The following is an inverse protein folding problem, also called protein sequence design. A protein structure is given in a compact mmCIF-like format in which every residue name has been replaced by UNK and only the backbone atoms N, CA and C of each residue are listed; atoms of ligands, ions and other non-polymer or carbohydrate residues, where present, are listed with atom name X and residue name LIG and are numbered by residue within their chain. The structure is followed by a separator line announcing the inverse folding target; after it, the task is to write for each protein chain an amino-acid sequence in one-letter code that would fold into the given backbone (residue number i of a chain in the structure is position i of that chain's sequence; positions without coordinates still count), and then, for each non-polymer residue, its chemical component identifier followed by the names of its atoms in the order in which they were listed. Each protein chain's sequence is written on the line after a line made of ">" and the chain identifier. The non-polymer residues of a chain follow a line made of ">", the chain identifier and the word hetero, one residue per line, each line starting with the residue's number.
data_IF_630013326006
#
_entry.id   IF_630013326006
#
_cell.length_a   1.000
_cell.length_b   1.000
_cell.length_c   1.000
_cell.angle_alpha   90.00
_cell.angle_beta   90.00
_cell.angle_gamma   90.00
#
_symmetry.space_group_name_H-M   'P 1'
#
loop_
_entity.id
_entity.type
_entity.pdbx_description
1 polymer ?
#
# COMPACT_ATOMS: atom_id res chain seq x y z
N UNK A 1 15.91 -2.55 9.63
CA UNK A 1 15.96 -1.88 8.40
C UNK A 1 15.64 -2.05 7.33
N UNK A 2 14.65 -1.15 6.69
CA UNK A 2 14.20 -1.60 5.41
C UNK A 2 15.17 -2.15 4.32
N UNK A 3 15.55 -3.51 3.84
CA UNK A 3 16.22 -3.97 2.67
C UNK A 3 17.33 -5.03 3.96
N UNK A 4 16.87 -5.17 5.07
CA UNK A 4 17.68 -5.80 6.01
C UNK A 4 16.72 -7.55 6.09
N UNK A 5 15.91 -8.05 5.09
CA UNK A 5 15.28 -9.36 5.26
C UNK A 5 14.85 -9.84 6.15
N UNK A 6 14.39 -8.97 7.23
CA UNK A 6 13.84 -9.19 8.64
C UNK A 6 12.34 -9.17 7.99
N UNK A 7 11.99 -10.64 8.25
CA UNK A 7 10.50 -10.93 9.27
C UNK A 7 9.49 -11.09 10.05
N UNK A 8 8.44 -10.52 10.20
CA UNK A 8 7.27 -11.00 11.36
C UNK A 8 7.20 -12.45 11.31
N UNK A 9 7.36 -12.65 12.54
CA UNK A 9 6.57 -14.31 12.97
C UNK A 9 5.20 -14.45 12.21
N UNK A 10 5.32 -15.65 12.09
CA UNK A 10 3.83 -16.06 11.44
C UNK A 10 2.65 -15.97 12.03
N UNK A 11 2.97 -15.45 13.69
CA UNK A 11 1.44 -15.29 14.87
C UNK A 11 1.14 -13.77 14.41
N UNK A 12 1.89 -13.28 13.75
CA UNK A 12 1.64 -11.76 13.61
C UNK A 12 0.65 -11.15 13.18
N UNK A 13 -0.64 -11.14 13.42
CA UNK A 13 -1.81 -10.56 12.30
C UNK A 13 -1.89 -9.55 11.54
N UNK A 14 -2.28 -10.12 10.49
CA UNK A 14 -2.22 -9.36 8.74
C UNK A 14 -3.89 -9.42 8.62
N UNK A 15 -3.66 -8.02 7.77
CA UNK A 15 -4.87 -7.89 6.98
C UNK A 15 -5.66 -9.28 5.80
N UNK A 16 -5.03 -9.04 5.32
CA UNK A 16 -4.76 -10.38 4.74
C UNK A 16 -5.26 -11.69 5.55
N UNK A 17 -4.65 -12.42 6.71
CA UNK A 17 -5.37 -13.30 7.34
C UNK A 17 -6.20 -13.29 8.13
N UNK A 18 -6.80 -11.96 8.17
CA UNK A 18 -8.36 -11.59 8.89
C UNK A 18 -9.23 -11.55 7.82
N UNK A 19 -8.66 -11.78 6.52
CA UNK A 19 -9.55 -11.56 5.36
C UNK A 19 -9.81 -13.35 5.11
N UNK A 20 -9.28 -14.23 5.62
CA UNK A 20 -8.95 -15.22 4.96
C UNK A 20 -9.86 -16.27 5.95
N UNK A 21 -9.82 -15.41 7.13
CA UNK A 21 -10.74 -16.22 8.18
C UNK A 21 -11.96 -15.73 8.12
N UNK A 22 -12.39 -14.63 7.55
CA UNK A 22 -13.90 -14.68 6.98
C UNK A 22 -14.35 -15.08 5.21
N UNK A 23 -13.21 -15.97 5.00
CA UNK A 23 -13.53 -16.37 3.57
C UNK A 23 -13.21 -15.05 2.52
N UNK A 24 -12.82 -14.57 2.80
CA UNK A 24 -12.59 -13.38 1.78
C UNK A 24 -11.11 -13.35 1.44
N UNK A 25 -11.22 -12.97 -0.22
CA UNK A 25 -9.84 -13.03 -1.47
C UNK A 25 -9.40 -11.88 -0.88
N UNK A 26 -8.15 -11.97 -1.53
CA UNK A 26 -7.03 -10.59 -1.17
C UNK A 26 -6.21 -10.61 -2.06
N UNK A 27 -5.26 -9.91 -2.93
CA UNK A 27 -4.10 -10.39 -3.78
C UNK A 27 -3.52 -8.80 -3.94
N UNK A 28 -2.50 -9.13 -3.84
CA UNK A 28 -1.39 -7.84 -4.30
C UNK A 28 -0.94 -8.33 -5.82
N UNK A 29 -0.61 -7.05 -6.30
CA UNK A 29 -0.63 -6.98 -7.99
C UNK A 29 0.58 -6.11 -7.96
N UNK A 30 1.93 -6.31 -7.67
CA UNK A 30 3.11 -6.00 -7.79
C UNK A 30 3.76 -5.75 -8.82
N UNK A 31 4.19 -4.63 -9.19
CA UNK A 31 4.66 -4.39 -10.72
C UNK A 31 6.32 -4.71 -11.03
N UNK A 32 6.81 -5.72 -11.68
CA UNK A 32 8.40 -5.60 -12.09
C UNK A 32 8.64 -7.47 -11.42
N UNK A 33 7.40 -7.98 -10.93
CA UNK A 33 7.77 -9.38 -10.52
C UNK A 33 7.79 -10.52 -11.73
N UNK A 34 6.69 -10.39 -12.37
CA UNK A 34 6.60 -10.88 -13.56
C UNK A 34 6.98 -10.66 -14.89
N UNK A 35 7.94 -9.74 -14.72
CA UNK A 35 8.71 -9.10 -15.98
C UNK A 35 10.08 -10.40 -16.20
N UNK A 36 9.82 -10.03 -17.46
CA UNK A 36 11.51 -11.06 -17.87
C UNK A 36 12.83 -10.43 -17.53
N UNK A 37 13.42 -11.04 -16.57
CA UNK A 37 14.67 -10.53 -16.10
C UNK A 37 14.33 -9.92 -14.29
N UNK A 38 12.85 -10.01 -13.88
CA UNK A 38 12.77 -10.09 -12.78
C UNK A 38 13.89 -10.10 -11.83
N UNK A 39 14.00 -9.21 -10.70
CA UNK A 39 15.06 -9.83 -9.67
C UNK A 39 15.16 -10.40 -8.83
N UNK A 40 13.88 -10.57 -8.25
CA UNK A 40 13.04 -11.62 -7.63
C UNK A 40 11.74 -12.43 -7.98
N UNK A 41 11.17 -13.80 -7.73
CA UNK A 41 9.98 -14.40 -7.52
C UNK A 41 9.22 -13.42 -6.87
N UNK A 42 7.94 -14.00 -6.75
CA UNK A 42 7.17 -13.44 -6.16
C UNK A 42 7.08 -14.36 -4.56
N UNK A 43 6.86 -13.49 -3.66
CA UNK A 43 6.90 -13.99 -2.01
C UNK A 43 8.54 -13.84 -1.86
N UNK A 44 9.06 -13.78 -2.59
CA UNK A 44 10.65 -13.68 -2.26
C UNK A 44 10.94 -12.09 -1.44
N UNK A 45 11.62 -12.67 0.06
CA UNK A 45 12.50 -11.45 0.25
C UNK A 45 13.82 -11.74 0.53
N UNK A 46 14.83 -10.78 0.88
CA UNK A 46 16.32 -11.06 1.23
C UNK A 46 16.46 -11.87 2.31
N UNK A 47 17.68 -12.30 2.17
CA UNK A 47 17.65 -13.42 3.29
C UNK A 47 18.06 -12.54 5.10
N UNK A 48 17.99 -13.20 6.15
CA UNK A 48 17.64 -12.35 7.10
C UNK A 48 18.57 -12.27 7.57
N UNK A 49 19.10 -10.76 7.96
CA UNK A 49 20.04 -10.31 8.16
C UNK A 49 21.12 -9.49 6.94
N UNK A 50 20.65 -9.72 5.95
CA UNK A 50 21.34 -9.71 4.79
C UNK A 50 20.67 -8.41 3.72
N UNK A 51 21.32 -7.40 2.96
CA UNK A 51 21.07 -6.44 2.39
C UNK A 51 20.18 -6.75 1.23
N UNK A 52 18.85 -6.08 0.85
CA UNK A 52 18.14 -6.54 -0.15
C UNK A 52 18.86 -5.65 -1.63
N UNK A 53 19.14 -6.68 -2.20
CA UNK A 53 19.95 -6.41 -3.57
C UNK A 53 19.03 -5.29 -4.40
N UNK A 54 17.66 -5.25 -4.39
CA UNK A 54 16.67 -4.43 -4.85
C UNK A 54 16.97 -3.32 -4.27
N UNK A 55 17.50 -3.16 -3.13
CA UNK A 55 17.24 -1.25 -2.92
C UNK A 55 18.53 -0.93 -3.22
N UNK A 56 19.73 -1.43 -3.28
CA UNK A 56 21.01 -0.67 -3.81
C UNK A 56 20.94 0.58 -5.04
N UNK A 57 21.92 1.54 -4.99
CA UNK A 57 21.52 2.66 -6.68
C UNK A 57 22.54 1.89 -7.10
N UNK A 58 22.71 1.03 -7.32
CA UNK A 58 23.45 0.33 -8.56
C UNK A 58 22.50 -0.74 -8.87
N UNK A 59 21.21 -0.74 -7.96
CA UNK A 59 20.20 -1.44 -8.51
C UNK A 59 19.41 -1.28 -9.98
N UNK A 60 19.08 -1.91 -11.35
CA UNK A 60 18.20 -1.53 -12.94
C UNK A 60 17.31 -2.27 -12.55
N UNK A 61 16.93 -3.27 -11.48
CA UNK A 61 15.82 -3.49 -11.44
C UNK A 61 14.16 -2.47 -10.92
N UNK A 62 13.51 -2.52 -11.73
CA UNK A 62 12.67 -1.70 -11.56
C UNK A 62 11.52 -1.86 -10.25
N UNK A 63 11.77 -3.22 -9.99
CA UNK A 63 11.27 -3.94 -8.82
C UNK A 63 11.82 -3.70 -7.68
N UNK A 64 11.31 -3.49 -5.89
CA UNK A 64 11.99 -3.35 -4.88
C UNK A 64 11.35 -4.18 -4.12
N UNK A 65 11.96 -5.06 -3.14
CA UNK A 65 11.19 -5.76 -2.24
C UNK A 65 10.23 -5.25 -0.82
N UNK A 66 11.31 -4.34 -0.23
CA UNK A 66 10.83 -3.18 0.49
C UNK A 66 9.74 -2.10 0.37
N UNK A 67 8.82 -2.42 -1.16
CA UNK A 67 7.77 -1.73 -1.53
C UNK A 67 6.84 -2.83 -1.42
N UNK A 68 7.18 -4.08 -1.37
CA UNK A 68 5.77 -4.94 -1.22
C UNK A 68 6.01 -5.47 0.42
N UNK A 69 4.74 -5.21 1.12
CA UNK A 69 4.89 -5.27 2.50
C UNK A 69 4.21 -6.78 3.03
N UNK A 70 4.02 -7.43 2.08
CA UNK A 70 3.32 -9.04 1.94
C UNK A 70 4.74 -9.50 2.20
N UNK A 71 5.84 -9.57 1.90
CA UNK A 71 6.49 -10.74 2.04
C UNK A 71 7.41 -10.28 3.21
N UNK A 72 7.49 -9.68 4.46
CA UNK A 72 7.86 -9.20 5.01
C UNK A 72 6.99 -10.01 6.21
N UNK A 73 6.12 -10.55 5.98
CA UNK A 73 5.12 -11.44 7.20
C UNK A 73 5.20 -13.53 7.05
N UNK A 74 5.68 -14.11 7.27
CA UNK A 74 6.30 -15.31 7.38
C UNK A 74 4.86 -15.63 7.13
N UNK A 75 3.93 -15.43 7.61
CA UNK A 75 2.86 -15.92 7.39
C UNK A 75 2.34 -16.08 6.12
N UNK A 76 2.77 -15.00 5.29
CA UNK A 76 2.18 -15.06 4.53
C UNK A 76 2.89 -15.20 3.07
N UNK A 77 3.94 -14.77 3.15
CA UNK A 77 5.68 -15.41 2.33
C UNK A 77 5.63 -16.74 2.10
N UNK A 78 5.38 -17.58 3.16
CA UNK A 78 5.47 -19.29 3.47
C UNK A 78 4.42 -19.82 3.13
N UNK A 79 3.29 -18.98 3.07
CA UNK A 79 1.94 -20.00 2.79
C UNK A 79 2.38 -20.71 0.92
N UNK A 80 1.78 -21.66 0.87
CA UNK A 80 1.47 -22.32 -0.01
C UNK A 80 0.82 -22.05 -1.61
N UNK A 81 0.21 -20.73 -0.83
CA UNK A 81 -1.26 -19.70 -1.46
C UNK A 81 0.10 -18.40 -2.39
N UNK A 82 1.11 -18.23 -1.78
CA UNK A 82 1.81 -16.78 -1.67
C UNK A 82 1.79 -16.60 -3.42
N UNK A 83 2.30 -17.33 -4.02
CA UNK A 83 2.35 -17.27 -5.39
C UNK A 83 1.26 -16.63 -6.25
N UNK A 84 0.21 -16.92 -5.75
CA UNK A 84 -1.21 -16.70 -6.22
C UNK A 84 -1.68 -15.07 -5.68
N UNK A 85 -1.28 -14.85 -4.51
CA UNK A 85 -2.02 -13.94 -3.73
C UNK A 85 -1.05 -12.75 -3.93
N UNK A 86 0.45 -13.10 -4.22
CA UNK A 86 1.21 -11.50 -3.73
C UNK A 86 1.68 -12.30 -5.93
N UNK A 87 0.66 -11.82 -6.42
CA UNK A 87 0.93 -12.00 -7.80
C UNK A 87 1.90 -10.26 -9.00
N UNK A 88 2.41 -11.04 -9.88
CA UNK A 88 2.89 -9.84 -10.87
C UNK A 88 1.59 -9.06 -10.93
N UNK A 89 2.25 -8.11 -11.82
CA UNK A 89 0.96 -7.00 -12.32
C UNK A 89 0.00 -7.41 -13.18
N UNK A 90 0.69 -8.32 -14.25
CA UNK A 90 0.08 -8.74 -15.50
C UNK A 90 -1.28 -9.13 -14.96
N UNK A 91 -1.50 -9.65 -13.66
CA UNK A 91 -2.82 -10.84 -13.30
C UNK A 91 -3.52 -9.40 -13.23
N UNK A 92 -3.31 -8.71 -12.73
CA UNK A 92 -4.72 -7.82 -12.96
C UNK A 92 -5.81 -7.46 -13.73
N UNK A 93 -5.38 -7.11 -15.17
CA UNK A 93 -6.08 -6.96 -16.45
C UNK A 93 -7.20 -8.47 -16.19
N UNK A 94 -7.08 -9.88 -16.10
CA UNK A 94 -7.85 -10.74 -16.29
C UNK A 94 -8.83 -10.51 -14.77
N UNK A 95 -8.20 -10.41 -13.68
CA UNK A 95 -8.75 -10.18 -12.80
C UNK A 95 -10.25 -9.35 -12.69
N UNK A 96 -10.02 -8.18 -13.05
CA UNK A 96 -10.77 -6.92 -13.30
C UNK A 96 -11.76 -7.64 -14.19
N UNK A 97 -11.52 -8.68 -15.09
CA UNK A 97 -12.62 -9.06 -16.25
C UNK A 97 -13.86 -9.73 -15.48
N UNK A 98 -14.17 -9.57 -14.22
CA UNK A 98 -15.56 -10.28 -13.60
C UNK A 98 -15.40 -10.24 -12.33
N UNK A 99 -16.59 -9.45 -11.81
CA UNK A 99 -16.81 -9.31 -10.20
C UNK A 99 -16.06 -10.80 -9.22
N UNK A 100 -16.57 -11.50 -10.04
CA UNK A 100 -16.18 -13.45 -9.49
C UNK A 100 -14.87 -13.28 -9.29
N UNK A 101 -13.78 -12.73 -10.13
CA UNK A 101 -12.45 -13.03 -10.21
C UNK A 101 -11.41 -11.88 -9.32
N UNK A 102 -12.40 -10.12 -9.59
CA UNK A 102 -11.89 -9.39 -8.38
C UNK A 102 -11.91 -10.02 -7.50
N UNK A 103 -10.51 -10.15 -6.36
CA UNK A 103 -10.43 -9.80 -4.63
C UNK A 103 -10.90 -9.29 -4.38
N UNK A 104 -11.66 -9.58 -2.98
CA UNK A 104 -12.20 -8.56 -2.53
C UNK A 104 -11.53 -7.32 -1.79
N UNK A 105 -10.05 -8.05 -1.34
CA UNK A 105 -9.25 -6.75 -1.62
C UNK A 105 -8.31 -6.86 -2.29
N UNK A 106 -8.27 -5.67 -2.98
CA UNK A 106 -6.76 -5.39 -4.34
C UNK A 106 -5.81 -4.54 -3.95
N UNK A 107 -4.58 -5.51 -3.54
CA UNK A 107 -3.46 -3.79 -3.82
C UNK A 107 -2.24 -3.89 -4.49
N UNK A 108 -2.46 -2.43 -5.21
CA UNK A 108 -1.76 -2.68 -6.02
C UNK A 108 -0.43 -1.65 -5.10
N UNK A 109 0.66 -2.43 -5.98
CA UNK A 109 2.30 -1.98 -5.72
C UNK A 109 3.15 -1.76 -7.34
N UNK A 110 3.17 -0.37 -7.18
CA UNK A 110 3.87 0.23 -8.26
C UNK A 110 5.26 -0.26 -8.42
N UNK A 111 6.08 -0.17 -9.12
CA UNK A 111 7.34 -0.25 -9.56
C UNK A 111 8.36 1.03 -9.46
N UNK A 112 9.56 1.08 -8.90
CA UNK A 112 10.51 2.18 -8.53
C UNK A 112 10.32 3.09 -9.64
N UNK A 113 9.95 2.87 -10.50
CA UNK A 113 9.61 3.68 -12.14
C UNK A 113 8.04 4.44 -11.95
N UNK A 114 7.40 4.16 -11.49
CA UNK A 114 6.20 4.33 -11.15
C UNK A 114 5.51 4.55 -9.87
N UNK A 115 6.53 4.80 -9.08
CA UNK A 115 6.27 4.84 -7.59
C UNK A 115 5.71 6.71 -7.07
N UNK A 116 5.75 7.62 -7.96
CA UNK A 116 6.36 9.18 -8.54
C UNK A 116 7.37 9.79 -7.14
N UNK A 117 8.31 8.47 -6.96
CA UNK A 117 9.50 8.91 -6.65
C UNK A 117 10.60 9.80 -7.35
N UNK A 118 10.96 10.96 -6.82
CA UNK A 118 11.75 11.73 -7.81
C UNK A 118 13.28 10.87 -8.24
N UNK A 119 13.33 11.29 -9.19
CA UNK A 119 14.49 10.82 -10.28
C UNK A 119 14.22 9.91 -11.51
N UNK A 120 15.04 9.19 -12.22
CA UNK A 120 15.18 8.84 -13.64
C UNK A 120 14.48 7.23 -13.01
N UNK A 121 14.23 6.93 -14.28
CA UNK A 121 13.52 5.18 -13.64
C UNK A 121 15.05 4.50 -13.43
N UNK A 122 14.91 3.37 -12.49
CA UNK A 122 15.88 2.56 -12.81
C UNK A 122 16.24 1.69 -14.67
N UNK A 123 17.64 1.69 -14.65
CA UNK A 123 17.85 1.46 -16.01
C UNK A 123 17.89 2.73 -17.20
N UNK A 124 17.19 3.71 -16.62
CA UNK A 124 16.90 5.08 -17.29
C UNK A 124 15.80 5.02 -17.88
N UNK A 125 15.34 6.41 -18.37
CA UNK A 125 14.34 6.88 -18.83
C UNK A 125 13.60 8.31 -17.56
N UNK A 126 12.18 8.82 -18.48
CA UNK A 126 11.68 9.43 -16.95
C UNK A 126 11.02 8.81 -16.30
N UNK A 127 10.99 9.05 -14.67
CA UNK A 127 10.61 8.53 -13.36
C UNK A 127 9.69 9.83 -12.62
N UNK A 128 9.19 9.16 -11.70
CA UNK A 128 8.79 9.95 -10.95
C UNK A 128 7.14 10.79 -11.42
N UNK A 129 6.43 11.96 -10.83
CA UNK A 129 5.26 12.00 -11.19
C UNK A 129 4.65 11.58 -12.41
N UNK A 130 5.59 12.50 -13.58
CA UNK A 130 5.11 11.60 -15.11
C UNK A 130 5.01 10.38 -15.18
N UNK A 131 5.56 9.39 -14.76
CA UNK A 131 5.88 8.15 -15.17
C UNK A 131 4.28 7.97 -13.98
N UNK A 132 4.26 8.00 -12.84
CA UNK A 132 3.20 7.73 -11.97
C UNK A 132 1.84 7.92 -12.53
N UNK A 133 2.01 9.06 -13.31
CA UNK A 133 0.63 9.35 -13.94
C UNK A 133 0.06 8.79 -15.37
N UNK A 134 1.04 8.74 -15.87
CA UNK A 134 1.05 7.56 -17.11
C UNK A 134 0.57 6.50 -16.79
N UNK A 135 1.32 5.64 -15.73
CA UNK A 135 0.55 3.96 -14.71
C UNK A 135 -0.93 4.61 -14.46
N UNK A 136 -1.31 5.37 -13.75
CA UNK A 136 -2.64 5.93 -13.18
C UNK A 136 -3.71 6.09 -14.63
N UNK A 137 -2.78 7.21 -15.67
CA UNK A 137 -3.96 6.87 -16.92
C UNK A 137 -4.25 5.62 -17.38
N UNK A 138 -3.51 4.69 -16.87
CA UNK A 138 -3.65 3.40 -18.06
C UNK A 138 -4.58 2.75 -17.09
N UNK A 139 -4.07 2.41 -15.42
CA UNK A 139 -5.06 1.54 -14.92
C UNK A 139 -6.18 2.15 -13.66
N UNK A 140 -6.31 3.14 -13.74
CA UNK A 140 -7.52 3.97 -13.36
C UNK A 140 -9.07 3.68 -14.29
N UNK A 141 -8.99 3.54 -15.46
CA UNK A 141 -10.15 3.73 -16.34
C UNK A 141 -10.45 2.10 -16.38
N UNK A 142 -9.54 1.30 -15.96
CA UNK A 142 -9.74 -0.60 -16.39
C UNK A 142 -10.59 -0.42 -15.22
N UNK A 143 -10.12 -0.46 -13.25
CA UNK A 143 -10.74 -0.62 -12.74
C UNK A 143 -11.79 0.03 -12.49
N UNK A 144 -12.27 1.22 -12.62
CA UNK A 144 -13.22 2.27 -12.97
C UNK A 144 -14.43 1.55 -13.57
N UNK A 145 -13.83 0.55 -15.05
CA UNK A 145 -14.83 0.04 -15.88
C UNK A 145 -15.08 -1.82 -15.46
N UNK A 146 -14.24 -2.16 -14.26
CA UNK A 146 -14.89 -3.11 -14.02
C UNK A 146 -16.18 -3.55 -13.34
N UNK A 147 -17.04 -4.91 -13.56
CA UNK A 147 -17.76 -5.01 -12.85
C UNK A 147 -17.92 -5.29 -11.44
N UNK A 148 -16.31 -5.67 -10.75
CA UNK A 148 -16.47 -5.80 -9.20
C UNK A 148 -16.41 -4.23 -8.91
N UNK A 149 -15.83 -3.24 -9.21
CA UNK A 149 -15.87 -1.55 -9.15
C UNK A 149 -17.55 -1.39 -8.81
N UNK A 150 -17.98 -1.44 -10.63
CA UNK A 150 -19.93 -1.21 -10.75
C UNK A 150 -20.50 -1.37 -9.91
N UNK A 151 -20.39 -2.84 -9.07
CA UNK A 151 -21.03 -3.41 -7.63
C UNK A 151 -20.48 -2.52 -6.41
N UNK A 152 -19.55 -1.77 -6.14
CA UNK A 152 -19.92 -1.20 -5.14
C UNK A 152 -18.67 -1.46 -4.97
N UNK A 153 -17.37 -1.05 -5.98
CA UNK A 153 -15.83 -1.01 -5.74
C UNK A 153 -15.55 0.28 -4.94
N UNK A 154 -14.59 0.17 -3.77
CA UNK A 154 -14.13 1.44 -3.53
C UNK A 154 -12.20 1.34 -4.01
N UNK A 155 -11.67 2.40 -5.04
CA UNK A 155 -10.46 2.69 -4.80
C UNK A 155 -9.71 3.70 -4.34
N UNK A 156 -8.96 3.86 -3.48
CA UNK A 156 -8.09 4.42 -2.86
C UNK A 156 -6.60 4.77 -3.35
N UNK A 157 -6.76 5.89 -3.38
CA UNK A 157 -4.88 5.72 -4.53
C UNK A 157 -4.55 7.17 -2.91
N UNK A 158 -3.16 6.90 -2.61
CA UNK A 158 -2.41 7.26 -1.82
C UNK A 158 -0.89 7.25 -1.44
N UNK A 159 0.39 8.16 -1.59
CA UNK A 159 1.75 7.51 -1.48
C UNK A 159 1.38 6.93 0.32
N UNK A 160 2.69 6.78 0.24
CA UNK A 160 3.28 5.87 2.22
C UNK A 160 3.62 7.51 2.59
N UNK A 161 4.98 8.17 1.91
CA UNK A 161 5.39 9.43 2.29
C UNK A 161 5.71 10.69 1.64
N UNK A 162 5.58 11.68 2.09
CA UNK A 162 6.27 12.97 1.34
C UNK A 162 7.24 13.18 0.95
N UNK A 163 7.56 14.04 -0.02
CA UNK A 163 9.32 13.74 0.07
C UNK A 163 10.10 13.58 1.26
N UNK A 164 11.45 13.71 1.05
CA UNK A 164 12.57 13.21 2.55
C UNK A 164 13.35 14.71 2.24
N UNK A 165 13.63 15.67 0.94
CA UNK A 165 14.13 16.07 0.69
C UNK A 165 13.12 17.81 -0.08
N UNK A 166 13.72 18.79 -1.10
CA UNK A 166 13.49 19.47 -1.25
C UNK A 166 12.81 20.50 -1.02
N UNK A 167 12.07 21.13 -2.04
CA UNK A 167 10.79 22.65 -1.44
C UNK A 167 9.73 21.35 -0.69
N UNK A 168 9.34 20.13 -1.47
CA UNK A 168 8.05 19.74 -1.18
C UNK A 168 8.57 19.01 0.20
N UNK A 169 9.95 19.23 1.03
CA UNK A 169 10.09 18.14 2.31
C UNK A 169 9.52 18.12 3.24
N UNK A 170 8.27 17.20 3.94
CA UNK A 170 7.80 17.21 5.09
C UNK A 170 8.15 15.85 5.71
N UNK A 171 8.24 15.62 7.09
CA UNK A 171 8.79 14.92 7.91
C UNK A 171 7.62 14.80 8.98
N UNK A 172 6.97 15.91 9.29
CA UNK A 172 5.75 15.92 10.14
C UNK A 172 4.45 14.89 10.44
N UNK A 173 4.16 14.52 11.80
CA UNK A 173 3.42 13.27 12.28
C UNK A 173 2.00 14.02 12.93
N UNK A 174 1.03 13.30 12.57
CA UNK A 174 -0.39 14.06 13.04
C UNK A 174 -0.35 12.77 13.69
N UNK A 175 -1.63 12.86 14.43
CA UNK A 175 -3.31 11.54 14.77
C UNK A 175 -3.11 10.67 15.43
N UNK A 176 -1.82 11.20 16.32
CA UNK A 176 -1.14 10.65 17.99
C UNK A 176 -0.54 9.13 16.65
N UNK A 177 0.19 9.60 15.84
CA UNK A 177 1.00 8.48 15.63
C UNK A 177 1.80 7.45 16.38
N UNK A 178 2.08 6.14 16.53
CA UNK A 178 2.84 5.87 17.71
C UNK A 178 4.11 6.08 17.22
N UNK A 179 5.38 6.30 18.27
CA UNK A 179 6.49 6.07 17.85
C UNK A 179 6.94 4.45 17.37
N UNK A 180 7.55 4.22 16.49
CA UNK A 180 7.92 2.83 15.42
C UNK A 180 8.86 1.98 16.82
N UNK A 181 8.83 0.71 17.16
CA UNK A 181 9.42 0.47 18.31
C UNK A 181 10.77 -0.23 18.24
N UNK A 182 10.97 0.07 17.06
CA UNK A 182 12.20 -0.41 16.62
C UNK A 182 13.60 0.99 15.73
N UNK A 183 12.69 1.68 15.71
CA UNK A 183 13.28 3.17 15.16
C UNK A 183 14.56 3.57 16.30
N UNK A 184 15.30 4.31 16.25
CA UNK A 184 16.11 5.09 17.75
C UNK A 184 15.25 6.81 17.50
N UNK A 185 15.02 7.10 18.40
CA UNK A 185 14.52 7.88 18.95
C UNK A 185 15.16 9.17 18.01
N UNK A 186 14.57 10.15 17.26
CA UNK A 186 15.05 11.20 16.57
C UNK A 186 16.07 11.82 17.47
N UNK A 187 17.13 12.51 16.96
CA UNK A 187 18.32 13.33 17.59
C UNK A 187 18.43 14.14 17.11
N UNK A 188 19.57 14.74 17.87
CA UNK A 188 19.61 16.48 17.41
C UNK A 188 18.24 17.66 17.49
N UNK A 189 18.13 18.81 16.83
CA UNK A 189 17.21 19.38 16.51
C UNK A 189 15.48 18.75 16.09
N UNK A 190 16.10 17.92 15.21
CA UNK A 190 14.69 17.20 14.87
C UNK A 190 13.56 16.44 16.58
N UNK A 191 14.72 16.18 17.51
CA UNK A 191 14.17 15.22 18.36
C UNK A 191 13.13 16.38 19.29
N UNK A 192 12.94 17.76 18.75
CA UNK A 192 12.10 19.03 20.04
C UNK A 192 10.74 19.07 18.76
N UNK A 193 10.75 18.70 17.78
CA UNK A 193 9.55 18.43 17.08
C UNK A 193 8.76 17.35 16.95
N UNK A 194 9.04 16.63 17.92
CA UNK A 194 8.48 15.01 17.91
C UNK A 194 8.54 14.08 17.41
N UNK A 195 8.04 12.88 17.45
CA UNK A 195 8.71 11.61 16.53
C UNK A 195 8.94 11.80 14.90
N UNK A 196 9.13 11.69 14.07
CA UNK A 196 9.09 11.95 13.08
C UNK A 196 8.31 11.45 12.22
N UNK A 197 7.64 11.49 11.27
CA UNK A 197 6.29 10.95 10.48
C UNK A 197 6.73 10.67 9.28
N UNK A 198 5.87 10.08 8.70
CA UNK A 198 5.97 10.39 7.31
C UNK A 198 5.55 11.81 5.63
N UNK A 199 5.46 12.67 6.71
CA UNK A 199 4.64 14.00 6.94
C UNK A 199 3.24 13.66 5.89
N UNK A 200 2.68 15.43 5.26
CA UNK A 200 1.77 15.32 5.23
C UNK A 200 1.45 14.59 3.77
N UNK A 201 0.56 13.58 3.15
CA UNK A 201 0.18 12.88 2.40
C UNK A 201 -1.52 12.82 1.83
N UNK A 202 -1.82 12.86 0.23
CA UNK A 202 -3.48 13.37 0.11
C UNK A 202 -3.53 11.31 -0.15
N UNK A 203 -5.24 11.73 0.27
CA UNK A 203 -5.60 10.52 -0.31
C UNK A 203 -6.79 10.39 -1.57
N UNK A 204 -7.16 10.08 -2.48
CA UNK A 204 -8.05 9.95 -3.56
C UNK A 204 -9.24 8.99 -3.76
N UNK A 205 -10.18 8.94 -2.85
CA UNK A 205 -11.35 7.88 -2.79
C UNK A 205 -12.31 8.02 -4.07
N UNK A 206 -12.23 6.76 -5.29
CA UNK A 206 -13.28 6.98 -5.95
C UNK A 206 -14.24 5.72 -5.66
N UNK A 207 -15.74 6.04 -5.41
CA UNK A 207 -16.32 4.75 -5.61
C UNK A 207 -17.84 5.41 -6.17
N UNK A 208 -18.82 4.08 -6.07
CA UNK A 208 -19.96 4.92 -6.90
C UNK A 208 -20.72 5.43 -5.75
N UNK A 209 -19.98 5.17 -4.18
CA UNK A 209 -20.89 5.16 -2.73
C UNK A 209 -20.09 6.44 -2.01
N UNK A 210 -19.15 6.94 -2.73
CA UNK A 210 -18.37 8.12 -2.36
C UNK A 210 -19.04 9.33 -2.96
N UNK A 211 -19.31 10.77 -2.02
CA UNK A 211 -19.92 11.79 -1.92
C UNK A 211 -18.82 12.29 -3.27
N UNK A 212 -19.00 12.62 -4.48
CA UNK A 212 -18.82 13.53 -5.59
C UNK A 212 -17.85 14.62 -5.02
N UNK A 213 -16.75 15.47 -5.17
CA UNK A 213 -16.58 16.32 -4.92
C UNK A 213 -16.32 16.67 -3.78
N UNK A 214 -16.58 15.65 -2.72
CA UNK A 214 -16.10 15.75 -1.15
C UNK A 214 -14.69 16.09 -1.19
N UNK A 215 -14.54 16.91 -0.03
CA UNK A 215 -13.33 16.89 0.54
C UNK A 215 -13.69 16.85 2.49
N UNK A 216 -12.44 16.24 3.11
CA UNK A 216 -12.04 16.17 4.34
C UNK A 216 -11.33 16.85 4.92
N UNK A 217 -10.99 17.52 5.99
CA UNK A 217 -9.62 18.49 6.47
C UNK A 217 -9.65 17.64 7.91
N UNK A 218 -10.50 16.07 7.85
CA UNK A 218 -10.38 15.37 8.95
C UNK A 218 -9.12 14.76 9.38
N UNK A 219 -7.60 15.01 10.03
CA UNK A 219 -6.68 14.46 10.26
C UNK A 219 -6.46 12.89 10.16
N UNK A 220 -6.13 12.81 9.29
CA UNK A 220 -6.04 11.13 9.22
C UNK A 220 -4.78 10.88 9.27
N UNK A 221 -4.31 9.17 9.67
CA UNK A 221 -2.66 8.66 8.91
C UNK A 221 -3.11 7.29 8.43
N UNK A 222 -2.02 5.96 8.13
CA UNK A 222 -1.88 5.23 7.15
C UNK A 222 -2.85 4.23 8.04
N UNK A 223 -3.07 4.54 9.46
CA UNK A 223 -3.77 3.74 10.71
C UNK A 223 -5.32 3.96 10.56
N UNK A 224 -5.42 4.98 9.66
CA UNK A 224 -6.72 5.43 9.76
C UNK A 224 -7.64 4.65 8.75
N UNK A 225 -6.62 4.37 7.44
CA UNK A 225 -6.96 3.71 6.28
C UNK A 225 -7.01 2.10 6.78
N UNK A 226 -6.47 1.16 7.43
CA UNK A 226 -6.02 0.47 7.68
C UNK A 226 -7.40 -0.02 8.11
N UNK A 227 -7.80 0.73 9.52
CA UNK A 227 -8.65 0.81 10.07
C UNK A 227 -10.16 0.63 9.50
N UNK A 228 -10.18 1.95 8.40
CA UNK A 228 -11.49 2.05 7.78
C UNK A 228 -11.59 0.35 6.58
N UNK A 229 -10.24 0.06 6.74
CA UNK A 229 -10.70 -1.10 5.68
C UNK A 229 -11.55 -2.36 6.54
N UNK A 230 -10.85 -2.08 7.92
CA UNK A 230 -11.22 -2.95 9.01
C UNK A 230 -12.66 -3.34 8.92
N UNK A 231 -13.10 -2.05 8.99
CA UNK A 231 -14.43 -1.60 9.63
C UNK A 231 -15.50 -1.63 8.06
N UNK A 232 -15.18 -1.63 6.74
CA UNK A 232 -15.47 -1.99 5.92
C UNK A 232 -16.36 -3.60 5.62
N UNK A 233 -14.58 -4.29 5.86
CA UNK A 233 -15.23 -5.91 6.26
C UNK A 233 -15.78 -6.23 7.41
N UNK A 234 -15.97 -5.54 8.48
CA UNK A 234 -16.17 -5.94 9.64
C UNK A 234 -15.31 -7.01 10.73
N UNK A 235 -13.96 -6.23 10.04
CA UNK A 235 -12.75 -7.50 10.95
C UNK A 235 -12.63 -6.48 12.56
N UNK A 236 -11.60 -6.99 12.90
CA UNK A 236 -11.22 -6.35 14.76
C UNK A 236 -10.07 -5.32 14.00
N UNK A 237 -10.10 -4.56 14.76
CA UNK A 237 -8.51 -3.30 14.41
C UNK A 237 -7.50 -4.12 14.59
N UNK A 238 -6.28 -3.98 14.14
CA UNK A 238 -4.94 -4.94 14.58
C UNK A 238 -3.74 -3.82 14.56
N UNK A 239 -2.99 -4.14 15.31
CA UNK A 239 -1.82 -3.05 15.80
C UNK A 239 -2.39 -1.84 16.14
N UNK A 240 -1.55 -0.45 15.42
CA UNK A 240 -2.14 0.84 15.79
C UNK A 240 -3.78 1.36 15.68
N UNK A 241 -4.32 0.48 14.42
CA UNK A 241 -5.45 0.82 13.61
C UNK A 241 -6.45 0.64 15.18
N UNK A 242 -6.11 -0.50 16.26
CA UNK A 242 -6.94 -0.29 17.15
C UNK A 242 -6.80 0.34 18.71
N UNK A 243 -6.05 1.59 18.26
CA UNK A 243 -5.43 2.46 19.12
C UNK A 243 -6.65 3.64 19.25
N UNK A 244 -7.14 3.55 20.39
CA UNK A 244 -8.44 4.67 20.83
C UNK A 244 -8.36 6.05 19.99
N UNK A 245 -7.07 6.30 19.72
CA UNK A 245 -7.24 8.31 19.02
C UNK A 245 -7.34 7.79 17.56
N UNK A 246 -6.85 6.75 17.09
CA UNK A 246 -7.06 6.20 15.76
C UNK A 246 -8.64 6.58 15.39
N UNK A 247 -8.95 7.32 14.22
CA UNK A 247 -10.40 7.09 13.54
C UNK A 247 -10.33 6.10 12.30
N UNK A 248 -11.37 5.89 11.87
CA UNK A 248 -11.42 5.34 10.63
C UNK A 248 -12.15 6.84 9.78
N UNK A 249 -12.43 6.57 8.48
CA UNK A 249 -12.64 8.02 7.79
C UNK A 249 -14.09 7.91 7.81
N UNK A 250 -14.52 9.20 7.94
CA UNK A 250 -15.76 9.76 8.28
C UNK A 250 -16.53 9.48 7.50
N UNK A 251 -17.95 8.82 8.00
CA UNK A 251 -19.25 8.82 7.02
C UNK A 251 -19.39 9.67 6.70
N UNK A 252 -19.27 10.84 6.40
CA UNK A 252 -19.92 11.69 5.53
C UNK A 252 -19.13 11.57 4.35
N UNK A 253 -18.14 11.44 4.34
CA UNK A 253 -17.63 10.66 2.64
C UNK A 253 -18.71 9.96 2.14
N UNK A 254 -19.50 8.91 2.70
CA UNK A 254 -19.99 7.85 1.96
C UNK A 254 -21.69 8.65 1.71
N UNK A 255 -22.43 8.20 1.19
CA UNK A 255 -23.35 8.21 0.11
C UNK A 255 -24.06 6.67 1.13
N UNK A 256 -25.06 6.78 1.48
CA UNK A 256 -26.03 6.24 2.19
C UNK A 256 -26.36 5.08 1.14
N UNK A 257 -26.25 3.97 1.28
CA UNK A 257 -26.99 2.86 0.08
C UNK A 257 -28.07 3.16 0.14
N UNK A 258 -28.47 3.73 -1.14
CA UNK A 258 -30.20 3.44 -1.59
C UNK A 258 -30.57 2.37 -1.50
N UNK A 259 -31.24 1.92 -0.33
CA UNK A 259 -32.23 0.43 -0.45
C UNK A 259 -33.42 0.40 -1.78
N UNK A 260 -32.78 -0.26 -2.68
CA UNK A 260 -33.61 -0.46 -3.44
C UNK A 260 -34.49 -1.70 -3.24
#
# INVERSE_FOLDING_TARGET
>A
MAGEGCVYPPTTATLPGQLEVKRLTWRAYVQGTDEAGASAPACAHPALGQPDPSSGPASTSPYATFRNPFVYFEGLSASPSCAAEDAGFGALSADLASAKRTPSLSYIVPDRCHDASPGPCPGGGPGGLPAADEMLHEIVPKILASPAYKQGGLLVITVDNAPSSGELADSSSCCAQPAFPNMPPPSGPAAALGPEGGGQVGALLLSPFVKGKSTSQEPYNHFSLLRTIEDLFGLKHIGYAGAAKVQSFEPSLFVAKSSR
#
